data_IF_893445060226
#
_entry.id   IF_893445060226
#
_cell.length_a   1.000
_cell.length_b   1.000
_cell.length_c   1.000
_cell.angle_alpha   90.00
_cell.angle_beta   90.00
_cell.angle_gamma   90.00
#
_symmetry.space_group_name_H-M   'P 1'
#
loop_
_entity.id
_entity.type
_entity.pdbx_description
1 polymer ?
#
# COMPACT_ATOMS: atom_id res chain seq x y z
N UNK A 1 3.61 -2.98 14.62
CA UNK A 1 3.58 -3.21 13.53
C UNK A 1 2.36 -1.85 12.99
N UNK A 2 1.17 -2.07 13.89
CA UNK A 2 0.01 -0.87 13.10
C UNK A 2 0.33 0.52 14.31
N UNK A 3 1.10 0.49 15.09
CA UNK A 3 1.39 2.13 15.80
C UNK A 3 1.90 2.81 14.99
N UNK A 4 3.41 2.51 13.92
CA UNK A 4 4.06 3.49 13.11
C UNK A 4 2.37 3.73 12.04
N UNK A 5 1.64 2.60 11.49
CA UNK A 5 0.70 3.29 10.59
C UNK A 5 0.22 4.45 11.10
N UNK A 6 -0.80 4.05 12.39
CA UNK A 6 -1.60 4.96 13.36
C UNK A 6 -0.37 6.45 13.21
N UNK A 7 0.67 6.33 13.49
CA UNK A 7 1.34 7.56 13.85
C UNK A 7 1.73 8.38 12.30
N UNK A 8 1.80 7.80 11.52
CA UNK A 8 1.87 8.02 10.15
C UNK A 8 0.56 8.65 9.27
N UNK A 9 -0.72 7.88 9.88
CA UNK A 9 -1.90 8.66 9.42
C UNK A 9 -2.09 9.63 10.10
N UNK A 10 -2.00 9.93 11.45
CA UNK A 10 -1.55 11.29 12.19
C UNK A 10 -1.23 12.44 11.39
N UNK A 11 0.16 12.29 11.23
CA UNK A 11 1.06 13.31 9.97
C UNK A 11 0.61 13.75 9.14
N UNK A 12 0.39 12.32 8.45
CA UNK A 12 -0.52 12.71 6.82
C UNK A 12 -1.90 13.22 6.77
N UNK A 13 -2.76 13.31 7.70
CA UNK A 13 -3.77 14.51 8.03
C UNK A 13 -3.68 15.98 8.06
N UNK A 14 -2.32 16.60 8.16
CA UNK A 14 -2.10 17.64 8.29
C UNK A 14 -1.10 18.26 6.89
N UNK A 15 -0.47 17.24 6.28
CA UNK A 15 0.94 17.35 5.32
C UNK A 15 0.43 16.29 3.88
N UNK A 16 0.52 16.72 2.80
CA UNK A 16 0.66 16.17 1.60
C UNK A 16 1.43 14.69 1.67
N UNK A 17 2.78 14.86 2.30
CA UNK A 17 4.37 13.89 2.16
C UNK A 17 4.48 13.96 3.35
N UNK A 18 5.40 12.52 3.64
CA UNK A 18 6.07 12.44 4.94
C UNK A 18 7.23 13.84 5.48
N UNK A 19 7.52 14.54 4.17
CA UNK A 19 9.18 15.88 4.81
C UNK A 19 8.19 16.63 4.05
N UNK A 20 8.00 17.77 4.54
CA UNK A 20 7.38 18.95 4.10
C UNK A 20 6.09 19.32 2.51
N UNK A 21 6.56 19.72 1.46
CA UNK A 21 5.26 19.88 0.29
C UNK A 21 5.91 19.53 -0.54
N UNK A 22 7.03 18.18 -0.96
CA UNK A 22 7.19 17.99 -1.98
C UNK A 22 7.73 16.20 -1.49
N UNK A 23 7.55 15.87 -2.73
CA UNK A 23 7.78 14.04 -2.89
C UNK A 23 9.34 13.65 -2.30
N UNK A 24 9.47 12.85 -1.74
CA UNK A 24 11.06 12.76 -1.16
C UNK A 24 11.28 11.35 -1.13
N UNK A 25 12.33 11.09 -1.16
CA UNK A 25 12.77 9.76 -1.26
C UNK A 25 12.23 8.92 -0.08
N UNK A 26 12.16 9.60 1.18
CA UNK A 26 11.17 9.05 2.10
C UNK A 26 9.62 8.07 1.49
N UNK A 27 9.14 9.29 0.55
CA UNK A 27 7.76 8.85 0.74
C UNK A 27 7.75 7.97 -0.38
N UNK A 28 9.11 7.57 -1.27
CA UNK A 28 9.25 6.56 -2.52
C UNK A 28 9.60 5.34 -1.31
N UNK A 29 10.51 5.48 -0.12
CA UNK A 29 10.38 4.38 0.71
C UNK A 29 9.10 3.64 1.29
N UNK A 30 7.84 4.30 1.30
CA UNK A 30 6.91 3.94 2.32
C UNK A 30 5.88 3.09 1.11
N UNK A 31 5.83 4.17 0.16
CA UNK A 31 4.92 3.87 -1.06
C UNK A 31 4.88 2.26 -1.59
N UNK A 32 5.64 1.64 -1.53
CA UNK A 32 6.38 0.02 -2.56
C UNK A 32 5.78 -0.84 -1.15
N UNK A 33 5.77 -0.27 0.19
CA UNK A 33 5.11 -1.18 1.26
C UNK A 33 3.76 -1.06 1.10
N UNK A 34 3.10 0.37 0.95
CA UNK A 34 1.94 0.29 1.13
C UNK A 34 0.88 -0.04 -0.07
N UNK A 35 1.47 0.05 -1.45
CA UNK A 35 0.70 -0.45 -2.36
C UNK A 35 0.75 -2.02 -2.51
N UNK A 36 1.36 -2.50 -1.56
CA UNK A 36 1.18 -4.11 -1.29
C UNK A 36 0.39 -4.91 -0.32
N UNK A 37 0.11 -3.36 0.64
CA UNK A 37 -0.53 -4.12 2.26
C UNK A 37 -1.79 -5.00 1.87
N UNK A 38 -2.64 -4.12 1.31
CA UNK A 38 -3.84 -5.06 0.91
C UNK A 38 -3.50 -6.04 0.21
N UNK A 39 -3.21 -6.33 -0.76
CA UNK A 39 -3.15 -7.14 -1.78
C UNK A 39 -2.37 -8.65 -1.28
N UNK A 40 -1.67 -8.05 -0.23
CA UNK A 40 -0.70 -9.33 0.22
C UNK A 40 -0.29 -9.02 1.57
N UNK A 41 0.32 -8.19 2.55
CA UNK A 41 0.52 -7.98 3.79
C UNK A 41 -0.46 -8.62 4.66
N UNK A 42 -1.74 -7.95 4.69
CA UNK A 42 -3.30 -8.09 5.26
C UNK A 42 -3.20 -9.53 5.24
N UNK A 43 -3.28 -10.35 4.32
CA UNK A 43 -3.45 -11.40 4.01
C UNK A 43 -2.15 -12.60 4.35
N UNK A 44 -1.54 -12.24 3.28
CA UNK A 44 -0.20 -13.27 3.09
C UNK A 44 0.75 -13.50 4.47
N UNK A 45 0.63 -12.14 5.06
CA UNK A 45 1.90 -12.17 6.26
C UNK A 45 0.90 -12.14 7.46
N UNK A 46 -0.77 -11.92 7.80
CA UNK A 46 -1.59 -11.58 8.97
C UNK A 46 -1.02 -10.46 9.57
N UNK A 47 -0.87 -9.36 8.46
CA UNK A 47 -1.05 -7.94 9.02
C UNK A 47 -2.36 -7.47 9.12
N UNK A 48 -3.45 -8.18 9.85
CA UNK A 48 -5.24 -7.87 9.68
C UNK A 48 -5.80 -7.38 10.63
N UNK A 49 -5.08 -6.52 11.53
CA UNK A 49 -6.20 -5.69 12.74
C UNK A 49 -6.67 -4.82 11.67
N UNK A 50 -6.40 -4.03 10.77
CA UNK A 50 -7.12 -3.21 9.66
C UNK A 50 -6.14 -2.93 8.34
N UNK A 51 -7.14 -2.66 7.07
CA UNK A 51 -6.34 -2.54 5.96
C UNK A 51 -5.83 -1.24 5.47
N UNK A 52 -5.39 -1.12 4.67
CA UNK A 52 -4.91 0.33 4.47
C UNK A 52 -6.14 0.99 3.76
N UNK A 53 -6.79 0.54 3.04
CA UNK A 53 -8.40 0.91 3.13
C UNK A 53 -8.91 2.05 4.05
N UNK A 54 -8.68 1.43 4.93
CA UNK A 54 -9.48 2.04 6.65
C UNK A 54 -8.95 3.19 6.48
N UNK A 55 -7.73 3.66 6.42
CA UNK A 55 -6.72 4.88 7.13
C UNK A 55 -7.22 5.66 5.65
N UNK A 56 -8.11 6.75 5.80
CA UNK A 56 -8.18 7.31 4.94
C UNK A 56 -6.77 8.84 4.49
N UNK A 57 -6.25 9.21 5.17
CA UNK A 57 -4.51 9.43 4.94
C UNK A 57 -3.76 8.99 4.32
N UNK A 58 -3.22 7.68 4.94
CA UNK A 58 -2.31 7.00 4.02
C UNK A 58 -3.06 5.78 3.30
N UNK A 59 -4.32 6.01 3.14
CA UNK A 59 -5.16 5.71 1.19
C UNK A 59 -4.87 6.96 0.53
N UNK A 60 -5.31 7.96 0.36
CA UNK A 60 -5.32 9.07 -0.10
C UNK A 60 -3.64 9.07 -0.21
N UNK A 61 -2.92 9.31 0.22
CA UNK A 61 -1.22 9.46 -0.02
C UNK A 61 -0.55 8.42 -0.81
N UNK A 62 -0.99 7.43 -0.38
CA UNK A 62 -0.77 6.17 -1.31
C UNK A 62 -1.75 6.19 -2.90
N UNK A 63 -2.39 6.74 -2.81
CA UNK A 63 -3.24 6.92 -4.30
C UNK A 63 -2.13 8.16 -4.99
N UNK A 64 -2.13 9.15 -4.44
CA UNK A 64 -1.82 10.25 -4.58
C UNK A 64 0.26 10.19 -5.58
N UNK A 65 0.25 9.24 -4.91
CA UNK A 65 1.79 8.47 -5.46
C UNK A 65 1.78 7.77 -6.51
N UNK A 66 0.51 7.09 -6.76
CA UNK A 66 0.18 6.07 -7.57
C UNK A 66 -0.18 6.63 -9.31
N UNK A 67 -0.85 8.06 -8.76
CA UNK A 67 -1.16 8.46 -9.92
C UNK A 67 -0.23 9.37 -10.50
N UNK A 68 1.17 10.03 -9.99
CA UNK A 68 2.47 10.40 -10.06
C UNK A 68 2.55 9.72 -11.54
N UNK A 69 3.23 10.89 -12.81
CA UNK A 69 3.61 10.37 -14.15
C UNK A 69 4.59 9.42 -13.62
N UNK A 70 4.16 8.33 -14.20
CA UNK A 70 5.10 6.88 -14.82
C UNK A 70 4.86 6.11 -13.86
N UNK A 71 3.92 6.56 -12.69
CA UNK A 71 4.18 5.28 -11.28
C UNK A 71 3.55 4.14 -11.22
N UNK A 72 2.20 4.37 -11.99
CA UNK A 72 1.61 3.55 -12.22
C UNK A 72 1.82 2.08 -13.19
N UNK A 73 3.04 2.92 -13.88
CA UNK A 73 3.60 1.29 -15.47
C UNK A 73 4.38 0.68 -14.33
N UNK A 74 5.35 1.16 -13.50
CA UNK A 74 6.00 0.74 -12.46
C UNK A 74 5.33 -0.84 -11.83
N UNK A 75 3.80 -0.83 -11.58
CA UNK A 75 3.11 -1.53 -10.85
C UNK A 75 2.64 -2.58 -11.06
N UNK A 76 2.75 -3.82 -11.11
CA UNK A 76 2.07 -4.84 -11.62
C UNK A 76 1.67 -5.76 -10.47
N UNK A 77 0.04 -5.40 -9.99
CA UNK A 77 -0.14 -6.46 -9.04
C UNK A 77 -0.15 -7.79 -8.96
N UNK A 78 -0.76 -8.49 -10.09
CA UNK A 78 -0.36 -9.85 -10.64
C UNK A 78 1.26 -10.21 -10.29
N UNK A 79 2.03 -9.73 -10.62
CA UNK A 79 3.45 -10.16 -10.51
C UNK A 79 3.74 -9.86 -8.78
N UNK A 80 3.45 -9.55 -8.05
CA UNK A 80 3.63 -8.42 -6.61
C UNK A 80 2.82 -10.09 -6.35
N UNK A 81 1.20 -10.24 -6.25
CA UNK A 81 0.63 -11.50 -5.48
C UNK A 81 0.86 -12.70 -6.40
N UNK A 82 1.43 -12.81 -7.50
CA UNK A 82 2.20 -14.60 -7.86
C UNK A 82 3.32 -15.05 -6.83
N UNK A 83 4.16 -13.68 -7.14
CA UNK A 83 5.52 -13.72 -6.08
C UNK A 83 5.33 -14.08 -4.59
N UNK A 84 4.68 -13.22 -3.77
CA UNK A 84 4.13 -13.72 -2.27
C UNK A 84 3.44 -14.79 -2.21
N UNK A 85 2.10 -15.04 -2.76
CA UNK A 85 1.46 -16.71 -2.65
C UNK A 85 2.35 -17.69 -2.88
N UNK A 86 2.86 -17.72 -4.14
CA UNK A 86 3.70 -18.75 -4.55
C UNK A 86 5.17 -19.59 -4.25
N UNK A 87 6.11 -18.27 -3.88
CA UNK A 87 6.81 -18.40 -3.66
C UNK A 87 7.84 -18.63 -1.92
N UNK A 88 6.64 -18.42 -1.30
CA UNK A 88 6.73 -18.68 0.36
C UNK A 88 5.70 -19.88 0.71
N UNK A 89 6.40 -20.96 0.03
CA UNK A 89 5.51 -22.52 0.32
C UNK A 89 5.45 -23.09 1.19
N UNK A 90 6.35 -22.03 2.29
CA UNK A 90 6.66 -22.31 4.26
C UNK A 90 5.28 -21.61 4.71
N UNK A 91 4.95 -20.69 4.11
CA UNK A 91 3.86 -19.86 4.49
C UNK A 91 2.71 -20.28 3.96
N UNK A 92 2.03 -20.70 2.80
CA UNK A 92 1.34 -20.95 2.08
C UNK A 92 1.95 -21.96 1.02
N UNK A 93 1.68 -23.41 1.91
CA UNK A 93 2.03 -24.76 0.96
C UNK A 93 1.02 -25.01 -0.10
N UNK A 94 0.08 -24.13 -0.06
CA UNK A 94 -1.13 -24.31 -1.39
C UNK A 94 -1.13 -23.57 -2.84
N UNK A 95 -0.16 -22.83 -2.54
CA UNK A 95 -0.05 -21.49 -3.52
C UNK A 95 -0.87 -21.15 -4.07
N UNK A 96 -1.83 -20.94 -3.18
CA UNK A 96 -3.30 -20.24 -3.83
C UNK A 96 -3.23 -19.01 -3.57
N UNK A 97 -3.58 -18.30 -4.56
CA UNK A 97 -3.39 -16.49 -4.69
C UNK A 97 -4.57 -16.33 -4.26
N UNK A 98 -5.09 -15.47 -3.28
CA UNK A 98 -6.33 -14.53 -3.50
C UNK A 98 -7.08 -13.96 -4.19
N UNK A 99 -8.42 -13.98 -5.30
CA UNK A 99 -8.57 -12.77 -5.48
C UNK A 99 -8.94 -11.45 -4.98
N UNK A 100 -9.38 -11.33 -4.12
CA UNK A 100 -9.45 -9.75 -3.68
C UNK A 100 -8.20 -9.57 -2.65
N UNK A 101 -8.13 -8.42 -2.37
CA UNK A 101 -9.11 -7.07 -2.07
C UNK A 101 -9.42 -6.30 -3.67
N UNK A 102 -10.79 -6.13 -3.84
CA UNK A 102 -10.36 -5.29 -5.37
C UNK A 102 -10.25 -3.78 -5.20
N UNK A 103 -8.78 -3.52 -4.96
CA UNK A 103 -8.55 -2.21 -4.56
C UNK A 103 -8.06 -1.55 -5.77
N UNK A 104 -9.16 -0.21 -6.18
CA UNK A 104 -8.78 0.86 -7.29
C UNK A 104 -7.64 1.83 -6.55
N UNK A 105 -6.33 1.93 -7.50
CA UNK A 105 -5.93 3.12 -6.58
C UNK A 105 -5.51 4.49 -8.01
N UNK A 106 -6.71 3.96 -8.52
CA UNK A 106 -7.02 5.12 -9.93
C UNK A 106 -8.24 6.35 -9.35
N UNK A 107 -8.51 5.77 -8.23
CA UNK A 107 -9.45 6.64 -7.89
C UNK A 107 -9.15 7.96 -7.56
N UNK A 108 -9.78 9.24 -7.52
CA UNK A 108 -9.48 10.47 -6.73
C UNK A 108 -8.89 10.50 -5.82
N UNK A 109 -7.63 10.80 -5.63
CA UNK A 109 -7.06 10.83 -4.00
C UNK A 109 -7.38 11.98 -2.93
N UNK A 110 -8.20 12.78 -3.03
CA UNK A 110 -8.77 14.52 -2.28
C UNK A 110 -7.50 14.89 -1.85
N UNK A 111 -6.43 15.11 -2.35
CA UNK A 111 -5.42 15.89 -1.45
C UNK A 111 -4.44 16.99 -2.27
N UNK A 112 -4.47 17.81 -1.43
CA UNK A 112 -4.20 18.81 -2.37
C UNK A 112 -2.76 18.69 -2.63
#
# INVERSE_FOLDING_TARGET
MFDPLDHWEEILADRRFLVGDSLTIADLRLFPALVRFDPVYYTHFKCNIRRLVDYPNLWGYTRDIYQHDGVSETITLDHIKKHYYQSHTDINPTGFAPAGPDTDFAIPHDRK
#
